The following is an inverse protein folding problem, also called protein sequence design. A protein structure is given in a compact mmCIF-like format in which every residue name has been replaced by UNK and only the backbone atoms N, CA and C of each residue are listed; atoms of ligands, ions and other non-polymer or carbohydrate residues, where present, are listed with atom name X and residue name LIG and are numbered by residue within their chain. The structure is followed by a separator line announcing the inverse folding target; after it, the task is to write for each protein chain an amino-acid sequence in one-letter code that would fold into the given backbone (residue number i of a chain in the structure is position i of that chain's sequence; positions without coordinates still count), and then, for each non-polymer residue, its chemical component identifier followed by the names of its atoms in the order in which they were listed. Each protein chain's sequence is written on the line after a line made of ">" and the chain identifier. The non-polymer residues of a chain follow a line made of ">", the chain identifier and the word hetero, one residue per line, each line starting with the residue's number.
data_IF_046363000112
#
_entry.id   IF_046363000112
#
_cell.length_a   1.000
_cell.length_b   1.000
_cell.length_c   1.000
_cell.angle_alpha   90.00
_cell.angle_beta   90.00
_cell.angle_gamma   90.00
#
_symmetry.space_group_name_H-M   'P 1'
#
loop_
_entity.id
_entity.type
_entity.pdbx_description
1 polymer ?
#
# COMPACT_ATOMS: atom_id res chain seq x y z
N UNK A 1 18.90 -15.55 20.67
CA UNK A 1 18.84 -15.85 19.28
C UNK A 1 18.12 -14.52 18.11
N UNK A 2 17.76 -14.02 16.89
CA UNK A 2 17.32 -13.26 16.16
C UNK A 2 16.64 -14.31 15.52
N UNK A 3 15.51 -14.47 15.12
CA UNK A 3 14.67 -14.76 13.70
C UNK A 3 14.26 -14.07 13.21
N UNK A 4 14.14 -14.24 11.73
CA UNK A 4 13.00 -13.19 10.62
C UNK A 4 12.34 -13.98 9.88
N UNK A 5 10.95 -14.00 10.15
CA UNK A 5 10.03 -15.00 9.77
C UNK A 5 9.13 -14.27 8.32
N UNK A 6 9.51 -15.37 6.90
CA UNK A 6 9.02 -14.92 6.23
C UNK A 6 7.67 -15.73 5.89
N UNK A 7 6.63 -15.37 5.74
CA UNK A 7 4.91 -15.85 5.63
C UNK A 7 4.50 -15.18 4.53
N UNK A 8 3.09 -15.74 4.00
CA UNK A 8 2.50 -15.58 2.73
C UNK A 8 2.07 -14.35 2.98
N UNK A 9 0.88 -14.36 4.52
CA UNK A 9 0.06 -13.52 4.46
C UNK A 9 1.06 -12.15 5.09
N UNK A 10 2.17 -12.21 4.84
CA UNK A 10 2.66 -10.98 5.11
C UNK A 10 3.58 -10.54 3.94
N UNK A 11 3.10 -10.40 2.84
CA UNK A 11 3.61 -10.14 1.89
C UNK A 11 3.92 -8.55 1.52
N UNK A 12 5.04 -7.83 1.57
CA UNK A 12 5.52 -6.76 1.11
C UNK A 12 5.63 -6.56 -0.25
N UNK A 13 6.80 -6.98 -0.58
CA UNK A 13 6.86 -7.15 -2.01
C UNK A 13 7.09 -8.63 -2.39
N UNK A 14 7.99 -9.41 -2.27
CA UNK A 14 7.90 -10.66 -2.85
C UNK A 14 7.07 -11.65 -2.10
N UNK A 15 6.21 -12.42 -3.09
CA UNK A 15 5.23 -13.14 -2.63
C UNK A 15 6.13 -14.48 -2.05
N UNK A 16 5.89 -15.05 -0.79
CA UNK A 16 6.24 -16.47 -0.28
C UNK A 16 5.34 -17.58 -0.43
N UNK A 17 5.95 -18.86 -1.36
CA UNK A 17 4.70 -19.09 -0.99
C UNK A 17 4.58 -20.66 0.46
N UNK A 18 5.51 -20.23 1.55
CA UNK A 18 5.31 -20.99 2.36
C UNK A 18 5.91 -20.44 3.88
N UNK A 19 5.64 -20.45 4.85
CA UNK A 19 6.04 -20.02 6.24
C UNK A 19 8.10 -20.84 5.51
N UNK A 20 8.40 -19.95 6.37
CA UNK A 20 9.99 -20.06 6.43
C UNK A 20 10.52 -19.04 7.59
N UNK A 21 11.23 -19.87 8.42
CA UNK A 21 12.05 -19.16 9.36
C UNK A 21 13.56 -18.94 9.46
N UNK A 22 14.04 -17.81 9.43
CA UNK A 22 15.51 -17.65 9.21
C UNK A 22 16.32 -17.24 10.30
N UNK A 23 17.35 -17.97 11.18
CA UNK A 23 17.84 -17.56 11.82
C UNK A 23 19.02 -16.61 11.58
N UNK A 24 18.87 -15.07 11.88
CA UNK A 24 20.01 -14.43 11.41
C UNK A 24 20.90 -13.41 12.09
N UNK A 25 21.12 -14.19 13.81
CA UNK A 25 21.95 -13.80 14.73
C UNK A 25 21.44 -14.91 15.76
N UNK A 26 22.87 -14.99 16.11
CA UNK A 26 22.95 -15.48 17.97
C UNK A 26 24.10 -14.45 18.60
N UNK A 27 23.51 -14.89 19.89
CA UNK A 27 23.93 -13.58 20.60
C UNK A 27 24.71 -14.53 21.85
N UNK A 28 26.19 -14.37 22.55
CA UNK A 28 26.06 -14.58 24.14
C UNK A 28 25.55 -12.95 24.64
N UNK A 29 24.77 -13.21 26.15
CA UNK A 29 24.95 -11.86 26.78
C UNK A 29 25.76 -12.50 28.19
N UNK A 30 26.36 -11.79 28.60
CA UNK A 30 27.57 -11.97 29.73
C UNK A 30 26.74 -10.85 31.25
N UNK A 31 26.27 -11.08 31.78
CA UNK A 31 26.18 -10.00 32.64
C UNK A 31 27.32 -10.01 34.40
N UNK A 32 27.74 -9.09 34.33
CA UNK A 32 28.92 -9.20 35.23
C UNK A 32 28.71 -8.14 35.95
N UNK A 33 27.94 -8.02 37.12
CA UNK A 33 26.86 -7.64 37.94
C UNK A 33 26.59 -5.95 37.10
N UNK A 34 26.86 -4.85 37.23
CA UNK A 34 26.32 -3.23 36.26
C UNK A 34 26.74 -3.58 34.82
N UNK A 35 27.75 -4.98 34.74
CA UNK A 35 28.04 -4.47 33.47
C UNK A 35 27.53 -5.75 32.43
N UNK A 36 26.87 -5.05 31.19
CA UNK A 36 26.30 -6.18 30.53
C UNK A 36 27.06 -6.04 28.76
N UNK A 37 28.03 -7.52 28.77
CA UNK A 37 28.25 -7.50 27.52
C UNK A 37 28.04 -8.47 26.45
N UNK A 38 28.11 -8.25 25.22
CA UNK A 38 27.11 -9.22 24.49
C UNK A 38 28.18 -9.44 23.02
N UNK A 39 28.39 -10.69 23.12
CA UNK A 39 28.83 -11.45 22.05
C UNK A 39 28.96 -11.53 20.75
N UNK A 40 28.48 -11.28 20.01
CA UNK A 40 27.76 -11.96 18.32
C UNK A 40 28.84 -13.36 18.12
N UNK A 41 27.81 -14.34 18.28
CA UNK A 41 28.49 -14.94 17.57
C UNK A 41 28.71 -15.56 15.79
N UNK A 42 29.89 -16.17 15.53
CA UNK A 42 30.03 -16.01 14.42
C UNK A 42 29.41 -17.04 13.32
N UNK A 43 28.53 -16.34 12.33
CA UNK A 43 26.79 -16.88 11.60
C UNK A 43 28.08 -18.08 10.62
N UNK A 44 28.75 -18.33 10.71
CA UNK A 44 29.41 -19.46 10.09
C UNK A 44 29.14 -20.79 10.66
N UNK A 45 29.54 -20.63 12.14
CA UNK A 45 29.34 -21.48 13.02
C UNK A 45 28.01 -21.85 13.86
N UNK A 46 27.08 -20.87 13.41
CA UNK A 46 25.92 -21.53 13.87
C UNK A 46 25.30 -22.82 13.44
N UNK A 47 25.31 -23.51 12.22
CA UNK A 47 25.12 -24.94 11.91
C UNK A 47 25.09 -26.08 12.66
N UNK A 48 26.85 -25.92 13.32
CA UNK A 48 27.01 -26.63 14.29
C UNK A 48 26.32 -26.92 15.39
N UNK A 49 25.89 -25.91 15.77
CA UNK A 49 25.08 -25.96 16.91
C UNK A 49 23.86 -26.73 17.45
N UNK A 50 23.14 -27.12 16.16
CA UNK A 50 21.50 -26.98 15.63
C UNK A 50 21.42 -28.42 15.36
N UNK A 51 20.92 -29.19 15.86
CA UNK A 51 20.26 -30.49 15.58
C UNK A 51 20.02 -30.87 13.80
N UNK A 52 19.86 -32.06 13.44
CA UNK A 52 19.26 -32.18 12.21
C UNK A 52 17.90 -31.66 11.59
N UNK A 53 17.71 -32.28 12.76
CA UNK A 53 15.76 -31.74 13.14
C UNK A 53 15.48 -30.12 12.72
N UNK A 54 16.24 -29.66 13.51
CA UNK A 54 15.98 -28.26 13.68
C UNK A 54 16.90 -27.65 12.64
N UNK A 55 18.08 -28.18 11.85
CA UNK A 55 18.29 -27.64 10.42
C UNK A 55 17.21 -28.08 9.46
N UNK A 56 15.86 -28.59 9.28
CA UNK A 56 15.24 -29.27 8.80
C UNK A 56 14.43 -27.71 8.07
N UNK A 57 13.94 -26.76 9.63
CA UNK A 57 12.61 -26.55 10.15
C UNK A 57 13.31 -24.79 10.37
N UNK A 58 14.57 -24.64 10.11
CA UNK A 58 15.10 -23.70 10.00
C UNK A 58 15.92 -22.99 9.37
N UNK A 59 15.82 -22.04 8.02
CA UNK A 59 17.14 -22.05 7.23
C UNK A 59 17.81 -20.60 7.81
N UNK A 60 19.16 -20.31 6.97
CA UNK A 60 20.27 -19.57 7.40
C UNK A 60 20.39 -18.83 6.19
N UNK A 61 20.60 -17.24 6.44
CA UNK A 61 20.88 -16.44 5.26
C UNK A 61 22.57 -16.69 4.87
N UNK A 62 22.14 -16.92 3.63
CA UNK A 62 23.01 -16.61 2.25
C UNK A 62 24.05 -15.89 2.21
N UNK A 63 25.92 -16.39 2.19
CA UNK A 63 26.69 -15.78 2.55
C UNK A 63 26.99 -15.27 1.18
N UNK A 64 27.30 -13.79 0.63
CA UNK A 64 28.32 -13.32 -0.59
C UNK A 64 29.34 -13.02 -0.14
N UNK A 65 30.03 -13.38 -1.08
CA UNK A 65 31.61 -13.45 -1.38
C UNK A 65 31.53 -11.59 -2.28
N UNK A 66 32.31 -10.38 -1.83
CA UNK A 66 32.66 -9.51 -2.98
C UNK A 66 34.13 -9.13 -2.74
N UNK A 67 34.59 -8.82 -3.92
CA UNK A 67 36.10 -8.47 -3.97
C UNK A 67 36.13 -6.63 -3.87
N UNK A 68 34.83 -5.89 -3.87
CA UNK A 68 35.43 -4.48 -3.91
C UNK A 68 33.19 -3.84 -3.57
N UNK A 69 33.67 -2.97 -3.02
CA UNK A 69 32.19 -2.22 -2.47
C UNK A 69 31.46 -1.81 -3.79
N UNK A 70 31.78 -1.76 -4.61
CA UNK A 70 31.58 -1.12 -5.97
C UNK A 70 30.89 -2.49 -6.67
N UNK A 71 31.55 -3.35 -7.03
CA UNK A 71 30.83 -4.54 -6.98
C UNK A 71 29.66 -4.74 -6.25
N UNK A 72 29.17 -4.86 -4.94
CA UNK A 72 28.60 -5.29 -3.98
C UNK A 72 27.57 -4.23 -4.59
N UNK A 73 27.73 -3.08 -4.41
CA UNK A 73 26.61 -1.94 -4.64
C UNK A 73 26.12 -1.94 -6.11
N UNK A 74 26.73 -2.85 -6.99
CA UNK A 74 26.50 -2.97 -8.64
C UNK A 74 25.27 -4.00 -8.62
N UNK A 75 25.74 -5.09 -8.13
CA UNK A 75 25.15 -6.39 -8.04
C UNK A 75 23.73 -6.56 -6.87
N UNK A 76 23.86 -5.58 -5.86
CA UNK A 76 22.65 -5.68 -4.71
C UNK A 76 22.24 -4.46 -4.40
N UNK A 77 22.50 -3.34 -5.04
CA UNK A 77 22.13 -2.32 -4.46
C UNK A 77 21.58 -1.14 -5.52
N UNK A 78 21.95 -1.58 -6.80
CA UNK A 78 21.84 -0.66 -8.27
C UNK A 78 20.09 -0.71 -8.69
N UNK A 79 20.00 0.05 -9.70
CA UNK A 79 18.61 0.35 -10.59
C UNK A 79 18.66 -0.76 -11.66
N UNK A 80 19.94 -2.38 -11.89
CA UNK A 80 19.79 -3.06 -12.41
C UNK A 80 19.62 -4.35 -11.71
N UNK A 81 19.37 -4.50 -10.25
CA UNK A 81 19.10 -5.49 -9.21
C UNK A 81 17.69 -5.96 -9.64
N UNK A 82 17.70 -6.69 -9.54
CA UNK A 82 15.84 -7.72 -9.46
C UNK A 82 15.07 -7.15 -8.13
N UNK A 83 13.89 -6.78 -8.25
CA UNK A 83 13.15 -6.24 -7.18
C UNK A 83 12.78 -7.28 -6.16
N UNK A 84 13.09 -8.46 -6.32
CA UNK A 84 13.04 -10.02 -5.54
C UNK A 84 14.37 -9.80 -4.25
N UNK A 85 15.04 -9.06 -4.93
CA UNK A 85 16.45 -8.80 -4.05
C UNK A 85 15.85 -7.71 -2.85
N UNK A 86 15.84 -7.76 -1.62
CA UNK A 86 15.71 -6.58 -0.45
C UNK A 86 17.05 -5.62 -0.57
N UNK A 87 17.96 -5.90 -1.09
CA UNK A 87 19.26 -5.94 -0.75
C UNK A 87 20.10 -6.78 0.28
N UNK A 88 21.43 -6.02 0.97
CA UNK A 88 22.07 -7.04 1.34
C UNK A 88 22.47 -6.43 3.26
N UNK A 89 23.02 -7.47 3.87
CA UNK A 89 23.31 -6.56 5.39
C UNK A 89 25.17 -6.97 5.05
N UNK A 90 25.97 -5.85 5.47
CA UNK A 90 27.29 -6.18 5.15
C UNK A 90 27.41 -6.37 7.39
N UNK A 91 28.23 -7.10 7.84
CA UNK A 91 28.47 -7.30 8.93
C UNK A 91 30.51 -7.03 9.33
N UNK A 92 30.68 -6.23 9.76
CA UNK A 92 32.17 -6.26 10.48
C UNK A 92 32.79 -7.35 11.57
N UNK A 93 33.17 -7.90 11.24
CA UNK A 93 33.60 -9.09 11.84
C UNK A 93 34.51 -9.03 13.19
N UNK A 94 35.26 -7.91 13.30
CA UNK A 94 36.35 -7.50 13.96
C UNK A 94 35.31 -6.48 14.91
N UNK A 95 34.16 -5.66 14.68
CA UNK A 95 33.79 -4.49 15.29
C UNK A 95 32.41 -4.71 15.91
N UNK A 96 31.92 -6.10 14.90
CA UNK A 96 30.28 -6.30 15.25
C UNK A 96 29.36 -5.34 14.39
N UNK A 97 30.05 -4.31 14.01
CA UNK A 97 29.34 -3.44 13.43
C UNK A 97 28.40 -3.95 11.70
N UNK A 98 27.00 -2.94 12.15
CA UNK A 98 26.33 -3.73 10.12
C UNK A 98 26.38 -2.50 9.47
N UNK A 99 25.99 -2.56 8.61
CA UNK A 99 25.69 -1.48 7.05
C UNK A 99 25.03 -2.44 6.64
N UNK A 100 23.73 -1.66 6.27
CA UNK A 100 23.01 -2.04 5.16
C UNK A 100 23.30 -1.48 3.49
N UNK A 101 23.29 -2.65 2.82
CA UNK A 101 22.93 -2.15 0.90
C UNK A 101 21.45 -2.17 0.49
N UNK A 102 20.70 -0.97 0.35
CA UNK A 102 19.16 -1.15 -0.22
C UNK A 102 19.43 -1.35 -1.45
N UNK A 103 18.36 -2.29 -2.09
CA UNK A 103 17.95 -2.08 -3.70
C UNK A 103 16.77 -1.13 -3.66
N UNK A 104 17.22 -0.12 -4.40
CA UNK A 104 16.46 0.96 -4.58
C UNK A 104 15.34 0.36 -5.81
N UNK A 105 15.47 -0.83 -6.37
CA UNK A 105 14.14 -1.13 -7.25
C UNK A 105 13.32 -1.86 -6.44
N UNK A 106 13.63 -2.52 -5.29
CA UNK A 106 13.04 -3.24 -4.08
C UNK A 106 12.40 -1.72 -3.47
N UNK A 107 12.96 -0.54 -3.09
CA UNK A 107 12.35 0.04 -2.44
C UNK A 107 11.08 0.86 -3.12
N UNK A 108 11.31 1.03 -4.65
CA UNK A 108 10.30 1.85 -5.34
C UNK A 108 9.24 0.86 -5.09
N UNK A 109 9.07 -0.45 -5.06
CA UNK A 109 8.26 -1.39 -5.40
C UNK A 109 6.85 -1.37 -4.47
N UNK A 110 7.70 -1.42 -3.30
CA UNK A 110 7.31 -1.32 -1.99
C UNK A 110 7.04 -0.18 -1.84
N UNK A 111 7.30 1.31 -1.98
CA UNK A 111 6.78 2.69 -2.41
C UNK A 111 5.37 2.82 -3.15
N UNK A 112 5.28 1.84 -4.03
CA UNK A 112 3.50 1.46 -4.19
C UNK A 112 3.17 0.79 -3.87
N UNK A 113 3.21 -0.03 -2.98
CA UNK A 113 2.14 -0.61 -2.05
C UNK A 113 2.11 0.14 -0.81
N UNK A 114 2.75 0.99 -0.32
CA UNK A 114 2.48 2.15 1.41
C UNK A 114 2.31 1.15 2.17
N UNK A 115 1.92 1.91 3.01
CA UNK A 115 1.31 1.07 4.62
C UNK A 115 -0.11 1.66 4.23
N UNK A 116 -0.97 1.68 3.61
CA UNK A 116 -1.88 1.90 3.40
C UNK A 116 -2.89 0.87 4.13
N UNK A 117 -3.87 0.81 5.75
CA UNK A 117 -4.93 -0.54 6.10
C UNK A 117 -5.63 -0.98 4.96
N UNK A 118 -6.45 0.40 4.28
CA UNK A 118 -7.48 0.07 3.38
C UNK A 118 -7.04 -0.15 1.34
N UNK A 119 -7.22 -1.50 1.14
CA UNK A 119 -6.83 -1.47 -0.53
C UNK A 119 -7.90 -0.73 -1.38
N UNK A 120 -8.70 -0.21 -0.90
CA UNK A 120 -9.65 0.70 -1.52
C UNK A 120 -9.33 2.27 -1.59
N UNK A 121 -8.36 2.37 -0.31
CA UNK A 121 -7.32 4.20 -0.33
C UNK A 121 -6.43 3.99 -0.90
N UNK A 122 -5.71 2.61 -0.44
CA UNK A 122 -4.66 2.39 -1.60
C UNK A 122 -4.98 2.64 -3.00
N UNK A 123 -5.62 2.04 -3.83
CA UNK A 123 -6.35 2.16 -5.24
C UNK A 123 -6.97 3.82 -5.66
N UNK A 124 -7.85 4.40 -4.83
CA UNK A 124 -7.58 5.71 -5.14
C UNK A 124 -6.85 6.59 -4.91
N UNK A 125 -5.79 6.50 -4.20
CA UNK A 125 -4.60 7.50 -4.22
C UNK A 125 -3.55 7.25 -5.61
N UNK A 126 -3.15 6.06 -5.78
CA UNK A 126 -2.51 5.46 -7.05
C UNK A 126 -3.33 5.90 -8.00
N UNK A 127 -4.78 5.60 -8.40
CA UNK A 127 -5.90 5.89 -9.41
C UNK A 127 -5.46 7.53 -9.53
N UNK A 128 -5.56 8.33 -8.33
CA UNK A 128 -5.23 9.83 -8.71
C UNK A 128 -3.80 10.15 -9.03
N UNK A 129 -2.59 9.37 -8.88
CA UNK A 129 -1.36 9.74 -9.04
C UNK A 129 -0.39 8.59 -10.47
N UNK A 130 -1.78 8.03 -11.45
CA UNK A 130 -2.23 7.49 -12.71
C UNK A 130 -0.92 6.37 -12.23
N UNK A 131 -0.99 5.78 -11.19
CA UNK A 131 -0.03 4.50 -10.83
C UNK A 131 -0.89 3.16 -10.79
N UNK A 132 -1.92 2.87 -11.25
CA UNK A 132 -2.60 1.72 -10.68
C UNK A 132 -2.09 0.82 -11.54
N UNK A 133 -2.03 1.27 -13.09
CA UNK A 133 -1.37 -0.11 -13.61
C UNK A 133 0.61 -0.61 -13.67
N UNK A 134 1.21 0.62 -12.86
CA UNK A 134 2.39 0.08 -12.42
C UNK A 134 2.70 -0.83 -11.52
N UNK A 135 1.37 -0.10 -10.37
CA UNK A 135 1.25 -1.22 -8.92
C UNK A 135 0.65 -2.69 -9.40
N UNK A 136 -0.32 -2.98 -10.63
CA UNK A 136 -0.21 -4.17 -10.91
C UNK A 136 0.34 -4.66 -11.90
N UNK A 137 1.71 -4.47 -12.15
CA UNK A 137 2.68 -5.23 -12.86
C UNK A 137 3.08 -5.87 -11.48
N UNK A 138 3.00 -5.47 -9.90
CA UNK A 138 4.06 -5.97 -9.17
C UNK A 138 3.09 -6.88 -8.23
N UNK A 139 1.83 -6.51 -8.15
CA UNK A 139 0.65 -7.10 -7.43
C UNK A 139 -0.38 -7.37 -8.31
N UNK A 140 -0.05 -8.35 -9.07
CA UNK A 140 -1.15 -9.11 -10.15
C UNK A 140 -2.87 -9.14 -9.52
N UNK A 141 -2.81 -9.87 -8.09
CA UNK A 141 -3.50 -10.22 -7.26
C UNK A 141 -4.64 -9.62 -7.31
N UNK A 142 -4.49 -7.86 -7.31
CA UNK A 142 -5.36 -7.16 -6.53
C UNK A 142 -6.55 -6.62 -7.61
N UNK A 143 -5.69 -7.71 -8.70
CA UNK A 143 -6.46 -6.72 -10.35
C UNK A 143 -7.94 -7.07 -10.43
N UNK A 144 -8.94 -7.61 -9.48
CA UNK A 144 -9.75 -8.16 -9.50
C UNK A 144 -10.80 -6.95 -8.50
N UNK A 145 -10.10 -6.84 -7.32
CA UNK A 145 -10.39 -5.52 -6.56
C UNK A 145 -10.39 -4.45 -7.11
N UNK A 146 -9.67 -4.21 -7.93
CA UNK A 146 -8.96 -3.00 -8.36
C UNK A 146 -10.08 -2.61 -9.37
N UNK A 147 -10.23 -3.85 -10.22
CA UNK A 147 -11.57 -3.54 -10.94
C UNK A 147 -13.19 -3.09 -10.49
N UNK A 148 -13.15 -4.18 -9.39
CA UNK A 148 -14.93 -3.51 -8.68
C UNK A 148 -14.91 -2.02 -8.21
N UNK A 149 -13.42 -1.53 -7.39
CA UNK A 149 -13.38 -0.22 -6.76
C UNK A 149 -12.87 0.66 -8.30
N UNK A 150 -12.88 0.25 -9.82
CA UNK A 150 -12.62 1.03 -10.66
C UNK A 150 -14.65 1.65 -11.07
N UNK A 151 -15.30 0.41 -11.30
CA UNK A 151 -16.66 0.03 -11.46
C UNK A 151 -16.74 1.13 -10.30
N UNK A 152 -17.02 1.15 -9.07
CA UNK A 152 -18.21 1.95 -8.21
C UNK A 152 -17.90 3.47 -8.36
N UNK A 153 -16.44 4.20 -8.74
CA UNK A 153 -15.83 4.82 -9.22
C UNK A 153 -16.61 5.34 -10.39
N UNK A 154 -17.10 4.71 -11.21
CA UNK A 154 -17.54 5.30 -12.42
C UNK A 154 -18.68 5.24 -12.26
N UNK A 155 -19.37 4.46 -11.31
CA UNK A 155 -21.20 4.73 -11.37
C UNK A 155 -21.37 5.55 -10.27
N UNK A 156 -20.76 6.16 -9.18
CA UNK A 156 -20.81 7.02 -8.94
C UNK A 156 -20.32 8.49 -9.68
N UNK A 157 -20.04 8.42 -10.38
CA UNK A 157 -19.36 9.79 -11.58
C UNK A 157 -20.44 9.81 -12.35
N UNK A 158 -20.93 8.71 -12.75
CA UNK A 158 -22.12 8.52 -13.50
C UNK A 158 -23.23 9.08 -13.20
N UNK A 159 -24.11 8.96 -11.89
CA UNK A 159 -24.68 8.77 -11.08
C UNK A 159 -24.75 10.10 -10.28
N UNK A 160 -23.67 10.51 -10.75
CA UNK A 160 -23.47 12.43 -9.88
C UNK A 160 -23.86 13.26 -11.33
N UNK A 161 -23.17 13.27 -12.99
CA UNK A 161 -23.66 13.40 -13.97
C UNK A 161 -25.03 13.51 -14.14
N UNK A 162 -25.87 12.60 -13.93
CA UNK A 162 -27.20 11.95 -13.83
C UNK A 162 -28.02 12.99 -13.33
N UNK A 163 -27.89 13.17 -11.93
CA UNK A 163 -28.32 13.55 -11.21
C UNK A 163 -27.92 15.14 -11.42
N UNK A 164 -26.96 16.04 -11.51
CA UNK A 164 -26.71 17.06 -11.80
C UNK A 164 -27.78 17.91 -13.36
N UNK A 165 -27.39 16.87 -14.45
CA UNK A 165 -28.44 17.15 -15.25
C UNK A 165 -29.55 17.42 -14.93
N UNK A 166 -30.48 16.32 -14.14
CA UNK A 166 -31.66 16.10 -13.57
C UNK A 166 -31.79 17.26 -12.68
N UNK A 167 -31.08 18.13 -11.97
CA UNK A 167 -31.15 19.06 -11.26
C UNK A 167 -31.16 20.63 -11.92
N UNK A 168 -30.03 20.70 -12.48
CA UNK A 168 -29.44 22.14 -12.85
C UNK A 168 -29.78 22.49 -14.25
N UNK A 169 -30.12 21.07 -15.06
CA UNK A 169 -30.15 21.42 -16.91
C UNK A 169 -31.97 21.30 -16.91
N UNK A 170 -32.22 20.29 -16.77
CA UNK A 170 -34.10 19.96 -16.45
C UNK A 170 -35.03 20.48 -16.01
N UNK A 171 -34.30 20.58 -14.42
CA UNK A 171 -34.95 21.20 -13.38
C UNK A 171 -35.86 20.08 -12.77
N UNK A 172 -35.86 19.07 -12.82
CA UNK A 172 -36.68 17.95 -12.33
C UNK A 172 -37.03 18.20 -11.04
N UNK A 173 -36.41 18.32 -9.93
CA UNK A 173 -36.28 18.31 -8.61
C UNK A 173 -35.24 19.31 -8.56
N UNK A 174 -35.89 19.88 -6.91
CA UNK A 174 -34.99 20.58 -6.05
C UNK A 174 -33.69 19.86 -5.83
N UNK A 175 -32.42 20.39 -5.65
CA UNK A 175 -30.99 19.81 -5.14
C UNK A 175 -31.48 19.17 -3.73
N UNK A 176 -32.05 19.50 -3.06
CA UNK A 176 -32.47 19.14 -1.16
C UNK A 176 -33.33 17.31 -1.47
N UNK A 177 -34.02 17.27 -2.78
CA UNK A 177 -34.43 16.18 -2.89
C UNK A 177 -33.50 14.55 -3.30
N UNK A 178 -32.09 15.12 -3.72
CA UNK A 178 -30.87 14.11 -4.18
C UNK A 178 -30.34 13.70 -3.11
N UNK A 179 -29.86 12.05 -2.79
CA UNK A 179 -29.08 11.63 -1.83
C UNK A 179 -28.37 12.68 -1.08
N UNK A 180 -27.64 12.72 0.07
CA UNK A 180 -26.90 13.39 0.62
C UNK A 180 -25.55 13.43 0.19
N UNK A 181 -25.20 12.00 -0.44
CA UNK A 181 -23.86 12.09 -0.94
C UNK A 181 -23.46 12.78 -1.64
N UNK A 182 -24.34 12.52 -2.73
CA UNK A 182 -24.16 14.02 -4.50
C UNK A 182 -24.74 14.93 -4.00
N UNK A 183 -25.71 15.78 -2.80
CA UNK A 183 -25.59 17.29 -3.17
C UNK A 183 -24.56 18.35 -3.24
N UNK A 184 -23.60 17.85 -2.20
CA UNK A 184 -22.71 19.33 -2.35
C UNK A 184 -21.70 19.06 -3.06
N UNK A 185 -21.59 17.86 -4.19
CA UNK A 185 -20.95 18.12 -5.31
C UNK A 185 -21.43 18.23 -6.39
N UNK A 186 -22.87 18.03 -6.66
CA UNK A 186 -23.37 18.54 -7.45
C UNK A 186 -23.60 20.25 -7.62
N UNK A 187 -23.64 21.27 -6.34
CA UNK A 187 -23.17 22.48 -5.88
C UNK A 187 -22.13 23.07 -6.44
N UNK A 188 -20.92 21.94 -5.87
CA UNK A 188 -19.78 22.37 -6.25
C UNK A 188 -19.37 22.51 -7.56
N UNK A 189 -20.17 21.18 -8.26
CA UNK A 189 -19.71 21.29 -10.05
C UNK A 189 -20.60 22.85 -10.80
N UNK A 190 -21.88 22.93 -9.98
CA UNK A 190 -23.22 24.13 -10.42
C UNK A 190 -21.96 25.48 -10.13
N UNK A 191 -21.09 25.54 -9.24
CA UNK A 191 -20.50 26.65 -8.75
C UNK A 191 -19.14 27.00 -9.73
N UNK A 192 -18.47 25.82 -9.92
CA UNK A 192 -17.58 25.94 -11.40
C UNK A 192 -18.22 26.11 -12.21
N UNK A 193 -19.24 25.75 -12.97
CA UNK A 193 -20.11 25.95 -14.50
C UNK A 193 -20.28 27.59 -14.37
N UNK A 194 -20.80 27.67 -13.43
CA UNK A 194 -21.11 29.69 -13.02
C UNK A 194 -19.56 30.59 -13.45
N UNK A 195 -18.92 30.46 -12.45
CA UNK A 195 -17.70 30.67 -12.45
C UNK A 195 -16.86 30.81 -13.52
N UNK A 196 -16.25 29.28 -14.53
CA UNK A 196 -15.37 29.12 -15.35
C UNK A 196 -16.34 28.62 -16.73
N UNK A 197 -17.46 28.40 -16.82
CA UNK A 197 -17.70 27.64 -18.18
C UNK A 197 -19.10 28.63 -18.39
N UNK A 198 -19.66 28.97 -18.22
CA UNK A 198 -20.77 29.52 -18.86
C UNK A 198 -20.30 31.01 -19.25
N UNK A 199 -18.66 31.77 -19.09
CA UNK A 199 -18.93 32.91 -19.48
C UNK A 199 -18.20 32.40 -21.04
N UNK A 200 -17.55 31.38 -21.55
CA UNK A 200 -17.03 31.01 -22.31
C UNK A 200 -18.12 29.92 -23.01
N UNK A 201 -19.28 29.97 -23.19
CA UNK A 201 -20.36 28.77 -23.36
C UNK A 201 -20.25 27.71 -23.47
N UNK A 202 -19.65 27.14 -22.68
CA UNK A 202 -19.41 25.73 -22.31
C UNK A 202 -20.36 25.27 -21.93
N UNK A 203 -20.95 24.10 -21.61
CA UNK A 203 -21.57 23.04 -20.64
C UNK A 203 -20.87 22.55 -19.62
N UNK A 204 -21.57 21.63 -18.67
CA UNK A 204 -21.21 20.29 -17.95
C UNK A 204 -21.40 19.13 -18.48
N UNK A 205 -20.37 18.78 -18.62
CA UNK A 205 -20.30 16.99 -20.10
C UNK A 205 -19.71 16.01 -18.48
N UNK A 206 -19.84 15.06 -18.95
CA UNK A 206 -19.65 13.73 -18.43
C UNK A 206 -17.81 14.10 -18.39
N UNK A 207 -17.27 14.10 -19.25
CA UNK A 207 -16.03 14.45 -18.92
C UNK A 207 -15.28 15.60 -18.17
N UNK A 208 -16.15 16.68 -17.95
CA UNK A 208 -16.02 17.71 -16.88
C UNK A 208 -16.40 17.11 -15.32
N UNK A 209 -16.95 16.32 -15.14
CA UNK A 209 -17.46 15.92 -13.97
C UNK A 209 -16.55 14.64 -13.65
N UNK A 210 -15.91 13.76 -14.63
CA UNK A 210 -14.96 13.17 -14.40
C UNK A 210 -13.85 13.01 -13.76
N UNK A 211 -13.46 14.60 -14.38
CA UNK A 211 -12.41 15.21 -14.22
C UNK A 211 -12.42 15.82 -12.70
N UNK A 212 -13.53 16.41 -11.90
CA UNK A 212 -13.89 16.80 -10.89
C UNK A 212 -13.82 15.96 -10.06
N UNK A 213 -14.10 14.43 -10.12
CA UNK A 213 -14.19 13.41 -8.93
C UNK A 213 -12.43 13.07 -9.10
N UNK A 214 -11.70 12.83 -10.30
CA UNK A 214 -10.65 12.65 -9.92
C UNK A 214 -9.78 13.39 -9.21
N UNK A 215 -10.04 15.17 -9.18
CA UNK A 215 -9.36 15.52 -8.58
C UNK A 215 -10.07 15.42 -7.11
N UNK A 216 -10.75 14.93 -6.68
CA UNK A 216 -11.53 14.81 -5.13
C UNK A 216 -10.30 14.13 -4.68
N UNK A 217 -10.79 14.52 -3.19
CA UNK A 217 -8.91 13.86 -2.03
C UNK A 217 -9.52 12.66 -1.94
N UNK A 218 -8.92 11.35 -1.98
CA UNK A 218 -8.97 10.07 -2.28
C UNK A 218 -9.61 9.58 -0.95
N UNK A 219 -9.71 10.11 0.64
CA UNK A 219 -10.40 9.98 1.45
C UNK A 219 -11.68 10.38 1.19
N UNK A 220 -11.89 11.67 0.74
CA UNK A 220 -13.79 12.34 0.44
C UNK A 220 -13.80 11.03 -0.88
N UNK A 221 -13.47 10.88 -1.51
CA UNK A 221 -14.05 10.23 -2.42
C UNK A 221 -14.97 8.69 -1.77
N UNK A 222 -13.76 7.76 -1.22
CA UNK A 222 -13.88 6.47 -0.15
C UNK A 222 -14.92 6.97 0.45
N UNK A 223 -15.18 7.90 1.14
CA UNK A 223 -16.34 8.25 2.05
C UNK A 223 -17.70 8.03 1.04
N UNK A 224 -17.42 9.38 -0.05
CA UNK A 224 -18.94 9.03 -0.91
C UNK A 224 -19.13 7.63 -1.55
N UNK A 225 -18.32 6.99 -2.11
CA UNK A 225 -18.35 5.64 -2.50
C UNK A 225 -19.26 4.71 -1.07
N UNK A 226 -18.56 4.83 0.15
CA UNK A 226 -18.90 3.90 1.36
C UNK A 226 -20.19 4.75 2.36
N UNK A 227 -20.95 5.59 1.89
CA UNK A 227 -21.95 6.13 2.30
C UNK A 227 -22.89 5.57 2.66
N UNK A 228 -23.71 4.60 1.68
CA UNK A 228 -24.97 3.83 2.24
C UNK A 228 -24.26 3.40 3.44
N UNK A 229 -23.28 2.22 2.94
CA UNK A 229 -22.58 0.75 4.31
C UNK A 229 -22.79 1.92 5.54
N UNK A 230 -22.25 2.68 5.64
CA UNK A 230 -21.90 3.64 7.11
C UNK A 230 -23.16 3.79 7.54
N UNK A 231 -24.17 4.36 7.01
CA UNK A 231 -25.91 4.52 7.63
C UNK A 231 -26.35 3.21 7.87
N UNK A 232 -26.34 1.95 7.05
CA UNK A 232 -27.02 0.88 7.39
C UNK A 232 -26.63 0.53 8.83
N UNK A 233 -24.96 0.54 9.03
CA UNK A 233 -24.19 0.16 10.31
C UNK A 233 -24.83 1.23 11.48
N UNK A 234 -24.91 2.58 11.16
CA UNK A 234 -25.49 3.58 12.25
C UNK A 234 -26.57 2.65 12.79
N UNK A 235 -27.55 2.63 11.99
CA UNK A 235 -29.09 2.47 11.99
C UNK A 235 -29.25 0.52 12.87
N UNK A 236 -28.21 -0.27 12.68
CA UNK A 236 -27.98 -1.28 13.62
C UNK A 236 -27.54 -1.00 14.89
N UNK A 237 -26.77 -0.31 15.04
CA UNK A 237 -26.18 0.14 16.31
C UNK A 237 -27.51 0.91 17.29
N UNK A 238 -27.87 1.77 16.41
CA UNK A 238 -28.97 2.29 17.14
C UNK A 238 -30.34 1.82 17.10
N UNK A 239 -30.54 0.59 16.74
CA UNK A 239 -31.60 -0.91 17.29
C UNK A 239 -31.17 -1.40 18.30
N UNK A 240 -29.89 -2.06 18.04
CA UNK A 240 -29.45 -2.70 19.48
C UNK A 240 -29.03 -2.03 20.43
N UNK A 241 -28.89 -0.86 20.46
CA UNK A 241 -29.19 0.25 22.04
C UNK A 241 -30.62 0.61 22.70
N UNK A 242 -31.60 0.28 21.52
CA UNK A 242 -32.95 0.53 22.35
C UNK A 242 -33.76 -0.76 22.43
N UNK A 243 -33.25 -2.02 22.40
CA UNK A 243 -33.39 -3.07 22.98
C UNK A 243 -33.06 -3.47 24.64
#
# INVERSE_FOLDING_TARGET
>A
YSFVLQHPDNRIVVPFKKPILYLVGMYYIENSGDNCNIHVADTTTFKKYFSEDVKSSVKFPEIYKFSSYAELVEKYGSMNTSYSIVGVMLHNRATGERAKIRNPVYEQVRGLRGNQPKLQYQYLCLRKEGKVGEFLKFYPENKKEFSDFRDQVHLFTDTLFNNYVSCYMKKEKPLGQYPDKYRTHMYNIHQKYINELKENKQYVTNVFVQKYVNELHPSLLMFCLNHDLRKRNVDVKAAEHNE
#
